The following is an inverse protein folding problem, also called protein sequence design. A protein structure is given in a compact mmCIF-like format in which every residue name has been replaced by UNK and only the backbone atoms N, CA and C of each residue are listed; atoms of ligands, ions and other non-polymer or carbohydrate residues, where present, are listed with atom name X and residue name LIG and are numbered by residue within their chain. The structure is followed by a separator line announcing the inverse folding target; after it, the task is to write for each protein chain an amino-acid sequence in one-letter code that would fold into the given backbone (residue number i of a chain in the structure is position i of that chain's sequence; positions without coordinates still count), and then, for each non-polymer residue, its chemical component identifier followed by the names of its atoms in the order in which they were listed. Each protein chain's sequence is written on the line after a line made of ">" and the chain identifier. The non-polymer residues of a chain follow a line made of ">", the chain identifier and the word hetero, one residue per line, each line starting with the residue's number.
data_IF_964196771673
#
_entry.id   IF_964196771673
#
_cell.length_a   1.000
_cell.length_b   1.000
_cell.length_c   1.000
_cell.angle_alpha   90.00
_cell.angle_beta   90.00
_cell.angle_gamma   90.00
#
_symmetry.space_group_name_H-M   'P 1'
#
loop_
_entity.id
_entity.type
_entity.pdbx_description
1 polymer ?
#
# COMPACT_ATOMS: atom_id res chain seq x y z
N UNK A 1 23.94 -5.61 24.03
CA UNK A 1 22.70 -4.94 24.13
C UNK A 1 22.32 -4.66 22.76
N UNK A 2 23.34 -5.03 21.55
CA UNK A 2 23.04 -4.35 20.49
C UNK A 2 22.63 -5.28 19.09
N UNK A 3 23.10 -6.56 19.82
CA UNK A 3 22.68 -8.10 19.36
C UNK A 3 21.37 -8.48 19.17
N UNK A 4 20.54 -8.16 20.43
CA UNK A 4 19.42 -8.12 20.49
C UNK A 4 18.47 -7.63 19.58
N UNK A 5 18.98 -6.00 19.91
CA UNK A 5 18.01 -5.32 19.32
C UNK A 5 18.08 -5.77 17.32
N UNK A 6 19.43 -5.74 16.91
CA UNK A 6 19.39 -6.36 15.77
C UNK A 6 18.75 -7.57 15.70
N UNK A 7 18.44 -8.70 15.63
CA UNK A 7 18.06 -9.91 15.57
C UNK A 7 15.82 -9.65 16.08
N UNK A 8 16.18 -8.62 16.98
CA UNK A 8 14.60 -8.21 16.91
C UNK A 8 14.19 -7.80 15.85
N UNK A 9 14.93 -6.84 15.13
CA UNK A 9 14.18 -5.93 14.02
C UNK A 9 14.14 -7.10 13.08
N UNK A 10 15.28 -7.78 12.41
CA UNK A 10 15.36 -8.84 11.91
C UNK A 10 13.71 -9.32 12.17
N UNK A 11 13.58 -10.20 12.93
CA UNK A 11 12.45 -11.11 13.30
C UNK A 11 11.42 -10.43 12.69
N UNK A 12 11.03 -8.72 13.55
CA UNK A 12 9.70 -8.23 13.17
C UNK A 12 9.82 -7.57 11.77
N UNK A 13 10.66 -7.84 10.71
CA UNK A 13 11.05 -7.41 9.81
C UNK A 13 10.09 -8.71 8.31
N UNK A 14 11.29 -10.15 9.26
CA UNK A 14 10.25 -10.60 8.76
C UNK A 14 9.26 -11.52 8.69
N UNK A 15 8.44 -10.83 9.77
CA UNK A 15 7.21 -11.42 10.30
C UNK A 15 6.21 -10.74 9.52
N UNK A 16 6.06 -9.11 9.45
CA UNK A 16 5.74 -8.05 8.72
C UNK A 16 6.04 -8.54 7.21
N UNK A 17 7.09 -9.03 6.81
CA UNK A 17 6.96 -9.36 5.14
C UNK A 17 6.20 -10.94 4.99
N UNK A 18 6.14 -11.63 6.07
CA UNK A 18 5.50 -12.73 5.69
C UNK A 18 3.82 -12.32 5.77
N UNK A 19 3.73 -11.78 6.48
CA UNK A 19 2.40 -11.37 6.86
C UNK A 19 1.39 -10.61 5.69
N UNK A 20 1.96 -9.67 4.99
CA UNK A 20 1.80 -8.76 3.68
C UNK A 20 1.73 -9.86 2.65
N UNK A 21 2.59 -10.79 2.17
CA UNK A 21 3.24 -11.71 1.20
C UNK A 21 1.90 -13.18 1.25
N UNK A 22 1.12 -12.80 2.62
CA UNK A 22 0.22 -14.12 2.99
C UNK A 22 -1.12 -13.18 2.49
N UNK A 23 -1.69 -11.46 2.48
CA UNK A 23 -2.69 -11.10 1.98
C UNK A 23 -2.12 -10.69 0.59
N UNK A 24 -1.26 -10.83 -0.23
CA UNK A 24 -1.08 -10.44 -1.25
C UNK A 24 -1.52 -12.22 -2.05
N UNK A 25 -1.14 -13.61 -1.23
CA UNK A 25 -1.75 -14.72 -1.63
C UNK A 25 -3.41 -14.42 -1.71
N UNK A 26 -3.88 -14.19 -0.88
CA UNK A 26 -5.37 -13.99 -0.15
C UNK A 26 -5.59 -13.17 -1.14
N UNK A 27 -5.39 -12.32 -1.15
CA UNK A 27 -6.26 -11.03 -2.39
C UNK A 27 -6.31 -12.15 -4.44
N UNK A 28 -5.29 -12.68 -4.22
CA UNK A 28 -5.45 -13.42 -5.68
C UNK A 28 -6.27 -14.46 -5.87
N UNK A 29 -6.86 -14.99 -4.65
CA UNK A 29 -7.98 -15.89 -4.97
C UNK A 29 -9.37 -15.73 -5.07
N UNK A 30 -10.18 -16.40 -5.84
CA UNK A 30 -11.06 -16.41 -6.54
C UNK A 30 -11.96 -16.42 -5.25
N UNK A 31 -11.63 -16.06 -4.15
CA UNK A 31 -12.42 -16.53 -2.97
C UNK A 31 -12.83 -15.16 -1.96
N UNK A 32 -14.05 -14.26 -1.90
CA UNK A 32 -14.44 -13.22 -1.39
C UNK A 32 -14.02 -13.30 0.33
N UNK A 33 -14.68 -14.43 1.06
CA UNK A 33 -13.53 -14.80 2.21
C UNK A 33 -11.94 -14.67 2.08
N UNK A 34 -11.45 -14.97 1.65
CA UNK A 34 -9.57 -14.67 1.69
C UNK A 34 -9.63 -13.26 1.15
N UNK A 35 -10.39 -12.16 0.36
CA UNK A 35 -10.30 -11.12 0.20
C UNK A 35 -10.41 -10.53 1.11
N UNK A 36 -11.46 -10.70 1.61
CA UNK A 36 -11.63 -9.89 3.32
C UNK A 36 -10.89 -10.24 4.50
N UNK A 37 -10.54 -11.65 4.60
CA UNK A 37 -8.90 -11.92 5.19
C UNK A 37 -7.74 -11.02 4.82
N UNK A 38 -7.41 -11.10 3.12
CA UNK A 38 -6.33 -10.16 2.93
C UNK A 38 -6.54 -8.73 3.54
N UNK A 39 -7.87 -7.93 3.28
CA UNK A 39 -8.04 -6.57 4.23
C UNK A 39 -7.88 -6.58 5.53
N UNK A 40 -8.01 -7.32 6.21
CA UNK A 40 -7.78 -7.28 7.59
C UNK A 40 -6.39 -7.33 7.95
N UNK A 41 -5.80 -8.62 7.43
CA UNK A 41 -4.41 -8.22 7.61
C UNK A 41 -3.50 -7.00 7.59
N UNK A 42 -4.21 -6.35 5.83
CA UNK A 42 -3.35 -5.21 5.72
C UNK A 42 -3.68 -3.99 6.74
N UNK A 43 -5.16 -4.01 7.05
CA UNK A 43 -5.49 -3.04 8.61
C UNK A 43 -5.10 -3.45 9.56
N UNK A 44 -4.20 -4.81 10.16
CA UNK A 44 -3.91 -4.63 11.22
C UNK A 44 -2.45 -4.60 11.34
N UNK A 45 -1.42 -4.94 10.35
CA UNK A 45 -0.69 -4.53 9.62
C UNK A 45 -0.22 -2.73 10.13
N UNK A 46 -1.06 -2.01 9.09
CA UNK A 46 -1.14 -0.54 9.27
C UNK A 46 -1.49 -0.26 10.57
N UNK A 47 -2.06 -0.32 12.07
CA UNK A 47 -1.74 -0.03 12.97
C UNK A 47 0.12 -0.12 13.61
N UNK A 48 0.70 -0.87 12.94
CA UNK A 48 1.74 -0.95 13.90
C UNK A 48 2.78 0.29 13.39
N UNK A 49 3.42 0.66 14.50
CA UNK A 49 3.75 1.94 14.34
C UNK A 49 5.49 1.79 13.71
N UNK A 50 5.48 0.91 14.10
CA UNK A 50 7.16 0.10 13.66
C UNK A 50 7.06 -0.66 12.36
N UNK A 51 5.63 -0.72 11.70
CA UNK A 51 5.80 -0.94 10.20
C UNK A 51 6.46 -0.38 9.01
N UNK A 52 7.99 -1.44 8.16
CA UNK A 52 8.55 -0.86 7.47
C UNK A 52 7.71 0.09 6.45
N UNK A 53 8.01 0.69 5.88
CA UNK A 53 7.24 2.06 5.13
C UNK A 53 7.18 1.56 3.72
N UNK A 54 7.75 0.31 3.36
CA UNK A 54 7.99 -0.34 2.21
C UNK A 54 6.61 -1.40 2.17
N UNK A 55 6.62 -1.89 3.54
CA UNK A 55 5.07 -2.75 3.61
C UNK A 55 4.08 -1.67 4.04
N UNK A 56 4.18 -0.95 4.50
CA UNK A 56 2.98 -0.06 4.58
C UNK A 56 2.57 0.30 2.98
N UNK A 57 2.93 0.44 2.18
CA UNK A 57 2.74 0.95 1.03
C UNK A 57 2.13 -0.07 0.37
N UNK A 58 3.26 -1.12 0.22
CA UNK A 58 2.53 -2.57 -0.40
C UNK A 58 0.48 -2.89 0.22
N UNK A 59 0.70 -2.70 1.98
CA UNK A 59 -0.92 -2.60 2.60
C UNK A 59 -1.79 -1.98 1.59
N UNK A 60 -1.25 -0.89 1.69
CA UNK A 60 -2.25 0.70 1.04
C UNK A 60 -2.25 0.08 -0.51
N UNK A 61 -1.72 -0.56 -1.51
CA UNK A 61 -1.84 -1.02 -2.73
C UNK A 61 -2.63 -2.02 -2.66
N UNK A 62 -2.49 -3.13 -1.60
CA UNK A 62 -3.51 -4.21 -1.35
C UNK A 62 -5.18 -3.63 -1.21
N UNK A 63 -5.12 -2.53 -0.22
CA UNK A 63 -5.72 -2.42 0.26
C UNK A 63 -7.20 -1.69 -0.94
N UNK A 64 -6.22 -0.98 -1.67
CA UNK A 64 -7.04 -0.35 -3.08
C UNK A 64 -7.68 -1.05 -4.18
N UNK A 65 -7.14 -2.34 -4.25
CA UNK A 65 -7.72 -3.54 -4.99
C UNK A 65 -8.94 -3.89 -3.78
N UNK A 66 -8.99 -4.06 -2.39
CA UNK A 66 -10.16 -4.64 -2.17
C UNK A 66 -11.19 -3.47 -2.49
N UNK A 67 -10.94 -2.14 -2.10
CA UNK A 67 -11.92 -1.05 -1.93
C UNK A 67 -12.53 -0.90 -3.66
N UNK A 68 -12.17 -1.93 -4.29
CA UNK A 68 -12.88 -2.06 -6.09
C UNK A 68 -12.81 -1.14 -6.84
N UNK A 69 -12.28 0.15 -6.29
CA UNK A 69 -11.91 1.70 -6.47
C UNK A 69 -10.57 2.09 -6.13
N UNK A 70 -9.75 1.38 -7.14
CA UNK A 70 -8.15 1.93 -7.62
C UNK A 70 -8.56 3.26 -8.01
N UNK A 71 -9.37 3.93 -8.63
CA UNK A 71 -9.25 4.75 -9.04
C UNK A 71 -9.14 6.04 -8.38
N UNK A 72 -9.93 6.12 -6.74
CA UNK A 72 -10.44 7.50 -6.32
C UNK A 72 -9.84 6.96 -4.43
N UNK A 73 -9.14 5.77 -4.70
CA UNK A 73 -8.89 5.19 -2.98
C UNK A 73 -7.67 6.00 -2.26
N UNK A 74 -8.29 6.59 -1.16
CA UNK A 74 -7.12 7.18 -0.10
C UNK A 74 -5.88 6.33 -0.15
N UNK A 75 -6.29 4.60 -0.26
CA UNK A 75 -5.17 3.85 -0.16
C UNK A 75 -3.99 4.00 -1.30
N UNK A 76 -4.96 3.82 -2.86
CA UNK A 76 -3.82 4.16 -3.93
C UNK A 76 -2.96 4.92 -3.95
N UNK A 77 -3.68 6.45 -3.45
CA UNK A 77 -2.72 7.97 -3.38
C UNK A 77 -1.40 7.44 -2.13
N UNK A 78 -2.36 6.89 -0.94
CA UNK A 78 -1.10 6.83 0.05
C UNK A 78 -0.02 6.20 -0.37
N UNK A 79 0.16 5.28 -1.08
CA UNK A 79 0.81 4.25 -1.91
C UNK A 79 1.93 4.57 -2.51
N UNK A 80 1.46 5.70 -3.47
CA UNK A 80 1.97 6.08 -4.47
C UNK A 80 2.96 7.05 -3.63
N UNK A 81 2.55 8.15 -2.90
CA UNK A 81 3.13 9.20 -2.45
C UNK A 81 4.70 8.40 -1.51
N UNK A 82 4.38 6.82 -0.72
CA UNK A 82 5.03 6.08 -0.04
C UNK A 82 6.39 5.79 -1.13
N UNK A 83 5.60 4.99 -2.12
CA UNK A 83 6.75 4.77 -3.17
C UNK A 83 7.51 5.78 -3.85
N UNK A 84 6.82 6.89 -4.14
CA UNK A 84 8.00 8.49 -4.28
C UNK A 84 8.66 8.31 -3.51
N UNK A 85 8.88 8.60 -2.29
CA UNK A 85 9.18 8.70 -0.82
C UNK A 85 10.61 8.06 -0.79
N UNK A 86 10.27 7.12 -1.29
CA UNK A 86 11.07 5.96 -1.09
C UNK A 86 12.46 5.47 -2.20
N UNK A 87 11.51 6.11 -3.71
CA UNK A 87 12.20 6.39 -4.68
C UNK A 87 13.30 7.34 -4.79
N UNK A 88 12.79 8.53 -4.06
CA UNK A 88 13.46 9.69 -3.96
C UNK A 88 14.99 9.41 -3.03
N UNK A 89 14.87 8.82 -1.71
CA UNK A 89 15.81 8.13 -1.03
C UNK A 89 16.62 7.11 -1.16
N UNK A 90 16.07 6.59 -2.03
CA UNK A 90 16.52 5.38 -2.39
C UNK A 90 17.05 4.73 -4.14
N UNK A 91 17.58 6.00 -4.77
CA UNK A 91 17.24 5.71 -6.39
C UNK A 91 17.87 4.82 -6.97
N UNK A 92 18.38 4.11 -6.18
CA UNK A 92 19.35 2.56 -6.93
C UNK A 92 18.59 1.55 -7.29
N UNK A 93 17.24 1.71 -6.04
CA UNK A 93 16.36 0.61 -5.79
C UNK A 93 15.16 0.62 -6.87
N UNK A 94 15.59 0.25 -8.07
CA UNK A 94 15.00 -0.24 -9.31
C UNK A 94 13.28 -0.58 -9.38
N UNK A 95 12.92 -1.34 -8.14
CA UNK A 95 11.23 -1.87 -7.86
C UNK A 95 10.66 -0.63 -7.59
N UNK A 96 10.99 0.25 -6.51
CA UNK A 96 10.42 1.01 -6.33
C UNK A 96 9.92 2.21 -7.12
N UNK A 97 10.69 2.38 -8.32
CA UNK A 97 10.82 3.73 -9.25
C UNK A 97 9.87 2.63 -10.44
N UNK A 98 9.85 1.76 -10.33
CA UNK A 98 8.95 0.96 -11.60
C UNK A 98 7.59 0.56 -10.49
N UNK A 99 7.18 0.33 -9.51
CA UNK A 99 6.57 0.69 -8.90
C UNK A 99 5.76 2.01 -8.64
N UNK A 100 6.03 3.17 -8.39
CA UNK A 100 5.73 4.85 -8.41
C UNK A 100 5.08 4.58 -9.80
N UNK A 101 5.76 4.84 -10.83
CA UNK A 101 5.75 4.63 -12.23
C UNK A 101 4.40 4.04 -12.59
N UNK A 102 4.56 2.83 -12.36
CA UNK A 102 2.92 1.80 -12.85
C UNK A 102 2.27 2.62 -11.59
N UNK A 103 2.01 2.65 -10.68
CA UNK A 103 0.98 3.44 -9.25
C UNK A 103 0.18 4.81 -10.29
N UNK A 104 1.42 5.21 -10.29
CA UNK A 104 1.49 6.80 -11.01
C UNK A 104 0.23 6.62 -12.47
N UNK A 105 0.45 5.83 -13.13
CA UNK A 105 -0.59 5.88 -14.38
C UNK A 105 -1.74 5.70 -13.77
N UNK A 106 -1.50 4.13 -13.04
CA UNK A 106 -3.37 4.19 -12.55
C UNK A 106 -3.89 4.94 -11.85
N UNK A 107 -3.58 6.13 -11.00
CA UNK A 107 -3.90 6.79 -10.12
C UNK A 107 -4.20 8.43 -11.34
N UNK A 108 -3.35 8.51 -11.99
CA UNK A 108 -3.73 9.30 -13.33
C UNK A 108 -5.31 9.05 -14.04
N UNK A 109 -5.11 7.74 -14.87
CA UNK A 109 -6.27 7.21 -15.67
C UNK A 109 -7.30 7.63 -14.78
N UNK A 110 -7.34 7.20 -13.36
CA UNK A 110 -8.21 7.54 -12.60
C UNK A 110 -9.43 8.79 -12.49
N UNK A 111 -7.85 9.67 -11.85
CA UNK A 111 -8.29 11.53 -11.57
C UNK A 111 -9.33 11.49 -13.33
N UNK A 112 -8.39 10.76 -14.11
CA UNK A 112 -8.92 11.75 -15.64
C UNK A 112 -10.46 10.87 -15.58
N UNK A 113 -10.78 9.65 -15.42
CA UNK A 113 -12.20 9.24 -15.81
C UNK A 113 -13.14 9.80 -14.43
N UNK A 114 -12.67 10.33 -13.79
CA UNK A 114 -13.56 11.07 -12.21
C UNK A 114 -13.90 12.27 -12.84
N UNK A 115 -13.32 13.14 -13.51
CA UNK A 115 -12.73 14.53 -14.05
C UNK A 115 -13.89 14.49 -15.22
N UNK A 116 -13.76 13.29 -16.01
CA UNK A 116 -14.78 13.28 -17.02
C UNK A 116 -16.28 13.00 -16.39
N UNK A 117 -16.76 12.51 -15.48
CA UNK A 117 -18.05 12.02 -14.97
C UNK A 117 -18.43 13.16 -13.96
N UNK A 118 -17.30 13.81 -13.44
CA UNK A 118 -18.21 14.99 -12.64
C UNK A 118 -17.54 15.97 -12.57
N UNK A 119 -16.52 16.27 -13.18
CA UNK A 119 -16.23 17.87 -14.14
C UNK A 119 -15.72 18.35 -12.97
N UNK A 120 -14.42 17.63 -11.73
CA UNK A 120 -13.90 17.98 -11.17
C UNK A 120 -12.46 16.83 -10.79
N UNK A 121 -11.18 17.10 -9.80
CA UNK A 121 -10.95 16.35 -9.52
C UNK A 121 -11.06 15.61 -8.53
N UNK A 122 -11.08 14.21 -8.14
CA UNK A 122 -11.16 13.55 -6.47
C UNK A 122 -10.40 14.53 -5.49
N UNK A 123 -11.16 15.12 -4.19
CA UNK A 123 -10.39 15.40 -3.22
C UNK A 123 -9.09 14.55 -2.90
N UNK A 124 -8.17 15.00 -2.44
CA UNK A 124 -7.59 13.74 -1.37
C UNK A 124 -8.38 13.17 -0.43
N UNK A 125 -8.54 12.22 -0.48
CA UNK A 125 -9.60 11.75 0.39
C UNK A 125 -8.98 12.29 1.89
N UNK A 126 -9.43 13.07 2.30
CA UNK A 126 -9.64 13.25 3.90
C UNK A 126 -9.72 12.15 4.88
N UNK A 127 -9.29 10.88 4.79
CA UNK A 127 -9.40 10.05 6.33
C UNK A 127 -8.87 11.08 7.37
N UNK A 128 -9.26 11.77 7.71
CA UNK A 128 -9.66 13.04 8.77
C UNK A 128 -8.87 11.67 10.20
N UNK A 129 -7.95 12.22 10.48
CA UNK A 129 -7.46 11.67 11.46
C UNK A 129 -8.29 11.77 12.62
N UNK A 130 -9.23 10.78 12.84
CA UNK A 130 -9.79 10.58 14.13
C UNK A 130 -9.34 9.78 16.02
#
# INVERSE_FOLDING_TARGET
>A
MEDDKITHLSNAARFFHAQYREAERLINSDNEEDQDKAEEICRELLLEARLPPHVRARCHTLLAVCDGDYLTSYHARTALRLYQEFAADEPHIKVWQEMAEATKEIVKAAEEDWEKEHGTIPPESTEEKH
#
